data_IF_220393485011
#
_entry.id   IF_220393485011
#
_cell.length_a   1.000
_cell.length_b   1.000
_cell.length_c   1.000
_cell.angle_alpha   90.00
_cell.angle_beta   90.00
_cell.angle_gamma   90.00
#
_symmetry.space_group_name_H-M   'P 1'
#
loop_
_entity.id
_entity.type
_entity.pdbx_description
1 polymer ?
#
# COMPACT_ATOMS: atom_id res chain seq x y z
N UNK A 1 -60.45 4.03 -25.33
CA UNK A 1 -59.36 4.56 -26.46
C UNK A 1 -58.57 6.15 -25.41
N UNK A 2 -58.92 6.52 -24.73
CA UNK A 2 -58.69 7.63 -23.73
C UNK A 2 -57.48 6.94 -23.31
N UNK A 3 -57.80 5.94 -22.37
CA UNK A 3 -56.64 4.96 -21.34
C UNK A 3 -55.68 4.99 -22.13
N UNK A 4 -55.59 4.28 -23.76
CA UNK A 4 -54.78 4.01 -24.25
C UNK A 4 -53.63 4.92 -24.50
N UNK A 5 -54.13 6.59 -25.49
CA UNK A 5 -53.36 7.27 -25.55
C UNK A 5 -52.41 7.57 -23.93
N UNK A 6 -53.32 8.02 -23.48
CA UNK A 6 -52.78 8.20 -21.58
C UNK A 6 -51.55 7.25 -21.45
N UNK A 7 -51.35 6.23 -21.31
CA UNK A 7 -50.60 5.03 -21.70
C UNK A 7 -49.33 5.26 -22.50
N UNK A 8 -49.73 5.60 -23.88
CA UNK A 8 -48.57 5.87 -24.68
C UNK A 8 -47.66 6.83 -24.01
N UNK A 9 -48.19 8.16 -23.90
CA UNK A 9 -48.04 9.16 -23.26
C UNK A 9 -46.92 9.36 -22.48
N UNK A 10 -47.58 8.32 -21.01
CA UNK A 10 -46.66 8.37 -20.18
C UNK A 10 -45.51 7.63 -20.26
N UNK A 11 -45.48 6.60 -20.77
CA UNK A 11 -44.33 5.47 -21.14
C UNK A 11 -43.65 6.31 -22.30
N UNK A 12 -43.77 6.87 -23.22
CA UNK A 12 -43.02 7.76 -23.98
C UNK A 12 -42.10 8.54 -23.16
N UNK A 13 -42.81 9.21 -22.58
CA UNK A 13 -42.58 10.58 -21.36
C UNK A 13 -41.15 9.84 -20.26
N UNK A 14 -41.36 8.59 -19.57
CA UNK A 14 -40.34 7.75 -18.96
C UNK A 14 -39.33 7.20 -19.75
N UNK A 15 -39.39 7.01 -20.91
CA UNK A 15 -38.11 6.72 -21.89
C UNK A 15 -37.47 7.83 -22.42
N UNK A 16 -38.21 8.87 -22.52
CA UNK A 16 -37.12 10.05 -23.16
C UNK A 16 -36.79 10.69 -21.90
N UNK A 17 -36.93 10.24 -20.62
CA UNK A 17 -36.63 11.32 -19.39
C UNK A 17 -35.31 10.05 -18.75
N UNK A 18 -35.31 8.70 -19.14
CA UNK A 18 -34.09 8.09 -19.02
C UNK A 18 -33.21 7.76 -19.81
N UNK A 19 -33.56 8.22 -21.64
CA UNK A 19 -32.77 8.35 -22.40
C UNK A 19 -31.62 9.53 -21.78
N UNK A 20 -32.56 10.79 -21.84
CA UNK A 20 -32.06 12.19 -21.58
C UNK A 20 -31.14 11.71 -20.18
N UNK A 21 -30.91 10.91 -18.99
CA UNK A 21 -30.38 10.60 -18.01
C UNK A 21 -28.96 9.88 -18.87
N UNK A 22 -29.13 9.51 -19.21
CA UNK A 22 -27.93 8.47 -20.04
C UNK A 22 -27.07 9.20 -21.12
N UNK A 23 -28.10 9.76 -22.12
CA UNK A 23 -27.69 10.99 -22.62
C UNK A 23 -26.89 12.23 -22.23
N UNK A 24 -26.86 12.23 -20.67
CA UNK A 24 -26.30 13.43 -20.37
C UNK A 24 -24.16 13.15 -19.63
N UNK A 25 -24.40 11.43 -19.77
CA UNK A 25 -23.27 11.20 -19.10
C UNK A 25 -21.85 10.98 -20.46
N UNK A 26 -23.06 11.13 -21.76
CA UNK A 26 -22.30 10.80 -23.05
C UNK A 26 -21.23 11.96 -23.11
N UNK A 27 -21.15 13.28 -22.68
CA UNK A 27 -20.83 14.65 -22.43
C UNK A 27 -20.10 14.87 -21.71
N UNK A 28 -19.81 13.72 -19.95
CA UNK A 28 -18.78 13.99 -19.10
C UNK A 28 -17.31 13.22 -19.31
N UNK A 29 -16.60 13.78 -18.84
CA UNK A 29 -15.06 13.17 -18.74
C UNK A 29 -15.11 11.80 -18.21
N UNK A 30 -14.68 10.91 -18.92
CA UNK A 30 -14.37 9.56 -18.28
C UNK A 30 -13.75 9.70 -16.20
N UNK A 31 -13.80 8.31 -16.07
CA UNK A 31 -13.87 9.10 -14.15
C UNK A 31 -12.63 7.45 -14.58
N UNK A 32 -12.36 6.62 -15.40
CA UNK A 32 -11.42 5.54 -15.74
C UNK A 32 -10.01 6.61 -15.42
N UNK A 33 -9.32 5.48 -14.75
CA UNK A 33 -7.51 5.61 -15.00
C UNK A 33 -7.38 4.86 -16.11
N UNK A 34 -6.41 5.65 -16.97
CA UNK A 34 -6.02 4.18 -17.61
C UNK A 34 -4.36 3.40 -17.19
N UNK A 35 -4.83 2.59 -16.56
CA UNK A 35 -3.50 1.78 -15.97
C UNK A 35 -3.21 0.86 -17.30
N UNK A 36 -2.17 1.00 -17.18
CA UNK A 36 -0.65 1.56 -16.60
C UNK A 36 0.13 3.07 -16.93
N UNK A 37 -0.62 2.96 -17.95
CA UNK A 37 -0.16 4.60 -18.42
C UNK A 37 -0.38 5.73 -18.00
N UNK A 38 -1.51 5.53 -16.92
CA UNK A 38 -2.03 6.49 -15.82
C UNK A 38 -2.03 5.95 -15.07
N UNK A 39 -1.40 6.50 -13.82
CA UNK A 39 -1.15 6.08 -12.37
C UNK A 39 -1.77 6.86 -11.46
N UNK A 40 -2.74 6.79 -10.52
CA UNK A 40 -3.63 7.54 -9.78
C UNK A 40 -2.34 7.70 -7.88
N UNK A 41 -1.81 9.10 -7.60
CA UNK A 41 -0.91 9.83 -6.97
C UNK A 41 -1.72 8.89 -5.26
N UNK A 42 -1.13 7.91 -5.21
CA UNK A 42 -1.87 8.27 -3.51
C UNK A 42 -1.67 9.21 -2.51
N UNK A 43 -2.65 9.52 -1.47
CA UNK A 43 -2.21 10.40 -0.27
C UNK A 43 -1.76 10.18 0.26
N UNK A 44 -1.11 11.12 1.09
CA UNK A 44 -0.15 11.33 2.14
C UNK A 44 -0.13 9.87 2.97
N UNK A 45 -1.26 9.57 3.61
CA UNK A 45 -2.02 8.68 4.49
C UNK A 45 -1.76 7.52 3.78
N UNK A 46 -1.44 6.86 2.86
CA UNK A 46 -1.39 5.89 1.67
C UNK A 46 -1.10 4.79 2.71
N UNK A 47 -1.18 3.07 2.88
CA UNK A 47 -0.71 2.43 3.47
C UNK A 47 -0.17 1.43 2.26
N UNK A 48 0.53 1.75 1.29
CA UNK A 48 1.08 0.93 0.62
C UNK A 48 2.16 -0.72 1.23
N UNK A 49 3.07 -0.51 0.58
CA UNK A 49 4.38 -2.32 0.84
C UNK A 49 5.12 -1.00 1.95
N UNK A 50 5.20 -1.93 2.83
CA UNK A 50 6.29 -1.95 4.39
C UNK A 50 7.72 -1.68 3.53
N UNK A 51 8.17 -0.90 3.98
CA UNK A 51 9.16 -0.86 4.11
C UNK A 51 10.28 -1.09 5.48
N UNK A 52 11.55 -1.54 5.55
CA UNK A 52 12.30 -1.85 6.61
C UNK A 52 13.69 -1.05 6.70
N UNK A 53 14.10 -0.32 7.66
CA UNK A 53 15.51 0.02 7.57
C UNK A 53 16.35 -0.15 8.99
N UNK A 54 17.72 -1.53 8.43
CA UNK A 54 18.13 -2.13 9.29
C UNK A 54 19.14 -1.04 10.67
N UNK A 55 19.49 0.03 9.46
CA UNK A 55 20.94 1.00 10.45
C UNK A 55 20.05 1.67 11.74
N UNK A 56 18.85 2.13 11.63
CA UNK A 56 17.94 2.79 12.48
C UNK A 56 17.38 2.09 13.69
N UNK A 57 16.89 0.72 13.22
CA UNK A 57 16.40 -0.45 14.44
C UNK A 57 17.24 -0.89 15.40
N UNK A 58 16.36 -0.82 16.46
CA UNK A 58 17.36 -0.67 17.98
C UNK A 58 16.90 -2.33 18.18
N UNK A 59 15.87 -2.97 17.64
CA UNK A 59 16.01 -3.96 17.83
C UNK A 59 14.93 -4.65 19.31
N UNK A 60 14.10 -3.31 19.86
CA UNK A 60 13.16 -3.03 20.67
C UNK A 60 12.11 -4.33 20.75
N UNK A 61 11.57 -5.28 19.90
CA UNK A 61 10.81 -5.78 19.54
C UNK A 61 9.14 -5.44 19.55
N UNK A 62 8.42 -3.87 19.83
CA UNK A 62 7.51 -3.25 20.10
C UNK A 62 6.62 -3.11 18.84
N UNK A 63 7.42 -3.82 17.19
CA UNK A 63 6.46 -3.58 16.53
C UNK A 63 6.33 -5.05 15.70
N UNK A 64 6.84 -5.88 16.47
CA UNK A 64 6.37 -7.23 16.65
C UNK A 64 5.19 -7.51 17.88
N UNK A 65 5.03 -7.22 19.23
CA UNK A 65 4.42 -7.12 20.27
C UNK A 65 3.05 -6.47 19.23
N UNK A 66 3.26 -5.71 18.20
CA UNK A 66 2.19 -4.38 18.17
C UNK A 66 1.50 -5.35 16.89
N UNK A 67 2.11 -5.98 16.27
CA UNK A 67 1.17 -6.82 15.08
C UNK A 67 -0.03 -7.88 15.71
N UNK A 68 -1.08 -7.60 14.80
CA UNK A 68 -1.83 -8.29 15.42
C UNK A 68 -2.33 -9.57 14.94
N UNK A 69 -1.80 -9.52 14.03
CA UNK A 69 -1.74 -10.91 12.91
C UNK A 69 -0.28 -11.71 13.04
N UNK A 70 0.99 -11.69 13.67
CA UNK A 70 2.01 -11.88 14.18
C UNK A 70 2.97 -12.45 12.74
N UNK A 71 2.64 -11.08 12.16
CA UNK A 71 2.78 -11.22 10.79
C UNK A 71 4.98 -11.08 10.39
N UNK A 72 5.33 -10.32 11.49
CA UNK A 72 6.66 -9.91 11.95
C UNK A 72 7.42 -10.38 12.74
N UNK A 73 8.40 -10.78 12.37
CA UNK A 73 9.44 -11.95 13.25
C UNK A 73 10.85 -11.11 12.92
N UNK A 74 11.48 -10.70 14.41
CA UNK A 74 12.90 -10.00 14.06
C UNK A 74 13.92 -10.92 15.56
N UNK A 75 15.07 -10.92 15.27
CA UNK A 75 16.22 -11.39 15.84
C UNK A 75 17.49 -10.41 16.28
N UNK A 76 17.36 -10.16 17.68
CA UNK A 76 18.73 -9.17 17.50
C UNK A 76 19.96 -9.77 17.68
N UNK A 77 20.63 -8.93 17.04
CA UNK A 77 21.88 -9.11 17.06
C UNK A 77 22.95 -9.57 18.50
N UNK A 78 23.64 -10.88 18.43
CA UNK A 78 24.34 -11.05 19.86
C UNK A 78 25.86 -10.57 19.79
N UNK A 79 26.59 -10.16 20.35
CA UNK A 79 27.95 -9.86 20.31
C UNK A 79 28.99 -11.25 20.73
N UNK A 80 29.40 -11.56 20.28
CA UNK A 80 30.30 -12.65 19.91
C UNK A 80 31.07 -13.03 21.32
N UNK A 81 31.43 -11.99 22.15
CA UNK A 81 32.37 -11.94 23.04
C UNK A 81 31.74 -11.58 24.59
N UNK A 82 30.74 -11.04 24.82
CA UNK A 82 29.81 -10.93 25.51
C UNK A 82 28.53 -11.31 25.81
N UNK A 83 28.27 -12.22 25.20
CA UNK A 83 26.82 -12.62 24.69
C UNK A 83 25.70 -12.23 25.04
N UNK A 84 25.99 -11.10 24.98
CA UNK A 84 24.81 -10.29 24.97
C UNK A 84 24.20 -9.55 24.16
N UNK A 85 22.63 -9.15 24.10
CA UNK A 85 22.19 -8.67 23.47
C UNK A 85 22.20 -6.88 22.75
N UNK A 86 22.52 -7.35 21.67
CA UNK A 86 23.06 -6.14 21.23
C UNK A 86 21.84 -4.83 20.64
N UNK A 87 21.94 -3.57 20.98
CA UNK A 87 20.82 -2.79 20.45
C UNK A 87 20.57 -2.72 18.90
N UNK A 88 21.13 -3.82 18.07
CA UNK A 88 20.80 -3.94 16.77
C UNK A 88 19.87 -5.60 16.41
N UNK A 89 20.24 -5.33 15.12
CA UNK A 89 19.03 -6.37 14.14
C UNK A 89 20.14 -7.43 13.56
N UNK A 90 20.25 -9.14 13.90
CA UNK A 90 20.72 -9.71 13.01
C UNK A 90 19.89 -9.86 11.82
N UNK A 91 18.34 -10.15 11.74
CA UNK A 91 17.28 -10.14 11.00
C UNK A 91 16.10 -9.68 11.23
N UNK A 92 15.48 -9.14 10.43
CA UNK A 92 14.33 -8.82 10.21
C UNK A 92 13.44 -9.56 9.39
N UNK A 93 12.25 -9.70 9.81
CA UNK A 93 11.26 -10.81 8.30
C UNK A 93 9.89 -10.38 8.56
N UNK A 94 9.40 -9.98 7.22
CA UNK A 94 7.70 -9.71 7.58
C UNK A 94 7.38 -10.76 6.82
N UNK A 95 6.10 -11.26 6.85
CA UNK A 95 5.01 -12.58 6.05
C UNK A 95 4.28 -11.67 5.48
N UNK A 96 4.48 -10.56 4.10
CA UNK A 96 3.57 -9.83 3.39
C UNK A 96 2.12 -10.91 3.36
N UNK A 97 1.84 -12.54 3.32
CA UNK A 97 1.27 -13.02 3.42
C UNK A 97 -0.29 -12.87 4.32
N UNK A 98 0.12 -12.30 5.64
CA UNK A 98 0.06 -12.54 6.92
C UNK A 98 -0.57 -11.42 7.15
N UNK A 99 0.11 -9.98 6.73
CA UNK A 99 0.24 -8.74 6.96
C UNK A 99 -1.26 -7.71 6.11
N UNK A 100 -2.03 -7.36 7.41
CA UNK A 100 -3.05 -6.31 7.21
C UNK A 100 -2.62 -5.30 6.79
N UNK A 101 -1.51 -4.55 6.67
CA UNK A 101 -1.51 -3.27 6.56
C UNK A 101 -1.68 -2.24 7.12
N UNK A 102 -2.04 -2.46 8.80
CA UNK A 102 -2.96 -1.74 9.47
C UNK A 102 -2.39 -0.52 10.11
N UNK A 103 -1.12 -0.62 9.92
CA UNK A 103 0.48 0.67 10.39
C UNK A 103 0.60 0.49 11.73
N UNK A 104 0.01 -0.41 12.54
CA UNK A 104 0.45 -0.30 13.79
C UNK A 104 2.01 -0.62 14.27
N UNK A 105 2.58 -1.02 13.56
CA UNK A 105 3.95 -1.63 13.49
C UNK A 105 5.06 -0.20 13.17
N UNK A 106 4.53 0.53 12.82
CA UNK A 106 4.87 1.49 12.36
C UNK A 106 4.93 2.97 13.45
N UNK A 107 3.22 2.62 14.30
CA UNK A 107 2.92 3.71 15.29
C UNK A 107 3.83 3.34 16.31
N UNK A 108 3.86 1.80 16.16
CA UNK A 108 4.79 1.25 17.86
C UNK A 108 6.34 1.48 17.96
N UNK A 109 6.72 1.95 16.39
CA UNK A 109 8.14 2.19 16.37
C UNK A 109 8.88 3.40 17.35
N UNK A 110 9.68 3.03 18.19
CA UNK A 110 10.33 4.49 18.95
C UNK A 110 11.29 5.36 18.29
N UNK A 111 11.79 4.68 16.95
CA UNK A 111 12.72 5.39 16.48
C UNK A 111 12.96 7.15 15.88
N UNK A 112 13.67 7.87 15.98
CA UNK A 112 12.88 9.26 15.67
C UNK A 112 14.45 9.64 14.61
N UNK A 113 14.38 10.61 13.48
CA UNK A 113 13.46 11.39 12.63
C UNK A 113 12.39 10.39 12.24
N UNK A 114 13.33 9.25 11.88
CA UNK A 114 12.79 8.46 10.37
C UNK A 114 12.25 7.03 11.28
N UNK A 115 11.22 6.50 11.26
CA UNK A 115 10.67 4.80 11.58
C UNK A 115 11.72 3.90 11.20
N UNK A 116 12.07 3.32 11.56
CA UNK A 116 12.78 1.62 10.92
C UNK A 116 11.83 1.47 10.13
N UNK A 117 10.45 0.67 10.73
CA UNK A 117 9.51 0.09 10.12
C UNK A 117 8.08 1.67 9.45
N UNK A 118 8.17 1.72 8.27
CA UNK A 118 7.10 2.44 7.23
C UNK A 118 6.59 1.94 6.50
N UNK A 119 5.28 2.84 5.97
CA UNK A 119 4.69 2.28 4.91
C UNK A 119 5.44 3.48 3.87
N UNK A 120 5.34 2.54 2.65
CA UNK A 120 5.24 3.16 1.48
C UNK A 120 4.19 3.74 0.46
N UNK A 121 4.32 4.04 -0.19
CA UNK A 121 3.35 4.76 -1.76
C UNK A 121 3.17 3.31 -2.37
N UNK A 122 3.87 2.67 -2.40
CA UNK A 122 3.90 1.56 -3.22
C UNK A 122 3.30 0.47 -3.22
N UNK A 123 2.20 -0.28 -4.10
CA UNK A 123 0.88 -0.29 -4.39
C UNK A 123 0.79 -1.41 -5.35
N UNK A 124 2.38 -1.25 -6.19
CA UNK A 124 2.24 -2.50 -7.63
C UNK A 124 3.61 -3.46 -7.05
N UNK A 125 2.70 -4.43 -5.90
CA UNK A 125 3.26 -5.20 -5.83
C UNK A 125 2.86 -6.53 -5.56
N UNK A 126 3.21 -7.88 -6.78
CA UNK A 126 2.82 -8.90 -6.81
C UNK A 126 3.74 -10.12 -6.23
N UNK A 127 3.38 -11.57 -6.19
CA UNK A 127 4.32 -12.15 -5.79
C UNK A 127 3.43 -13.92 -6.74
N UNK A 128 4.04 -14.48 -7.28
CA UNK A 128 3.45 -15.48 -7.79
C UNK A 128 3.61 -16.99 -6.76
N UNK A 129 4.59 -17.49 -6.01
CA UNK A 129 4.69 -18.10 -4.50
C UNK A 129 4.52 -17.40 -3.41
N UNK A 130 3.99 -18.29 -2.81
CA UNK A 130 3.70 -17.82 -0.97
C UNK A 130 5.35 -17.76 -0.55
N UNK A 131 6.26 -18.10 -0.77
CA UNK A 131 7.84 -18.13 -0.64
C UNK A 131 8.19 -16.58 -0.48
N UNK A 132 7.48 -16.18 -1.63
CA UNK A 132 8.51 -14.94 -2.08
C UNK A 132 7.53 -13.67 -0.91
N UNK A 133 6.46 -14.40 -0.66
CA UNK A 133 5.88 -13.37 0.48
C UNK A 133 6.65 -13.11 1.92
N UNK A 134 7.22 -14.06 1.66
CA UNK A 134 8.73 -13.97 3.30
C UNK A 134 9.85 -13.04 2.97
N UNK A 135 9.41 -11.98 3.30
CA UNK A 135 10.48 -10.87 3.04
C UNK A 135 11.30 -11.18 4.10
N UNK A 136 12.93 -10.91 3.95
CA UNK A 136 13.63 -10.90 5.28
C UNK A 136 15.39 -9.90 4.69
N UNK A 137 15.19 -8.83 5.77
CA UNK A 137 16.01 -8.23 6.08
C UNK A 137 17.50 -8.70 6.44
N UNK A 138 18.10 -8.83 5.93
CA UNK A 138 19.90 -9.17 6.93
C UNK A 138 20.90 -8.22 7.49
N UNK A 139 21.33 -8.00 8.21
CA UNK A 139 22.30 -6.95 7.96
C UNK A 139 23.56 -7.58 7.73
N UNK A 140 24.02 -8.68 7.22
CA UNK A 140 25.31 -9.43 6.76
C UNK A 140 25.09 -8.56 4.82
N UNK A 141 26.61 -8.25 4.30
CA UNK A 141 26.44 -7.87 3.38
C UNK A 141 26.78 -9.47 2.61
N UNK A 142 26.05 -9.87 1.94
CA UNK A 142 25.80 -10.95 1.11
C UNK A 142 25.11 -10.85 -0.08
N UNK A 143 25.79 -10.77 -1.06
CA UNK A 143 24.89 -10.30 -2.43
C UNK A 143 23.44 -11.46 -2.91
N UNK A 144 22.54 -11.23 -3.10
CA UNK A 144 21.73 -11.43 -4.02
C UNK A 144 20.51 -11.79 -3.10
N UNK A 145 19.63 -10.81 -2.90
CA UNK A 145 18.48 -10.38 -2.77
C UNK A 145 17.99 -9.65 -3.90
N UNK A 146 16.54 -9.82 -4.88
CA UNK A 146 16.13 -8.71 -5.32
C UNK A 146 15.85 -7.78 -4.78
N UNK A 147 16.98 -6.37 -4.93
CA UNK A 147 16.53 -5.30 -4.22
C UNK A 147 14.86 -4.58 -4.51
N UNK A 148 13.78 -4.84 -3.77
CA UNK A 148 12.40 -4.41 -3.84
C UNK A 148 12.70 -3.12 -4.74
N UNK A 149 12.17 -2.83 -5.53
CA UNK A 149 11.80 -2.16 -7.00
C UNK A 149 11.74 -0.82 -6.47
N UNK A 150 13.08 0.31 -5.83
CA UNK A 150 12.73 1.24 -5.87
C UNK A 150 11.85 2.32 -5.66
N UNK A 151 10.27 2.64 -4.88
CA UNK A 151 9.61 3.64 -4.88
C UNK A 151 9.55 4.51 -6.18
N UNK A 152 8.84 4.58 -7.04
CA UNK A 152 8.43 5.51 -8.09
C UNK A 152 8.77 6.79 -7.63
N UNK A 153 9.81 7.31 -8.19
CA UNK A 153 9.80 8.87 -7.76
C UNK A 153 8.58 9.38 -7.51
N UNK A 154 8.47 11.12 -7.10
CA UNK A 154 7.14 11.57 -7.08
C UNK A 154 7.04 12.23 -7.79
N UNK A 155 5.75 12.28 -8.65
CA UNK A 155 5.68 12.76 -9.63
C UNK A 155 5.74 14.24 -9.52
N UNK A 156 6.63 15.00 -9.92
CA UNK A 156 6.69 16.55 -9.83
C UNK A 156 5.36 17.15 -9.74
N UNK A 157 5.39 18.18 -8.89
CA UNK A 157 4.21 19.00 -8.51
C UNK A 157 4.14 20.29 -9.93
N UNK A 158 3.51 19.47 -10.71
CA UNK A 158 3.39 20.23 -11.94
C UNK A 158 2.20 19.26 -13.12
N UNK A 159 1.00 20.00 -12.60
CA UNK A 159 -0.22 19.54 -13.52
C UNK A 159 -1.61 19.20 -13.17
N UNK A 160 -2.22 19.55 -11.58
CA UNK A 160 -3.85 19.62 -11.50
C UNK A 160 -4.49 20.66 -11.96
N UNK A 161 -4.60 20.62 -13.57
CA UNK A 161 -5.49 21.75 -13.77
C UNK A 161 -6.93 21.31 -12.91
N UNK A 162 -7.51 22.24 -12.38
CA UNK A 162 -8.73 22.39 -12.00
C UNK A 162 -9.48 22.25 -13.17
N UNK A 163 -10.81 21.19 -13.16
CA UNK A 163 -11.91 21.83 -13.72
C UNK A 163 -13.09 21.60 -13.13
#
# INVERSE_FOLDING_TARGET
MIQYFKNIYRVSKALIQGLMVTGSWLFKPAITVQFPDEKLTPPQRFRGTLTFDKETCTACNLCVKACPTACITLDPAIDPTTQKRMAKIAWYQIDFGKCNYCRLCEEACPTKPIKSVRHTHGYEWGMLERKEMYVKWTREVTASAPKPPAPPAPPSPGGQKAA
#
